data_IF_089883927340
#
_entry.id   IF_089883927340
#
_cell.length_a   1.000
_cell.length_b   1.000
_cell.length_c   1.000
_cell.angle_alpha   90.00
_cell.angle_beta   90.00
_cell.angle_gamma   90.00
#
_symmetry.space_group_name_H-M   'P 1'
#
loop_
_entity.id
_entity.type
_entity.pdbx_description
1 polymer ?
#
# COMPACT_ATOMS: atom_id res chain seq x y z
N UNK A 1 -14.23 9.57 21.13
CA UNK A 1 -13.50 9.62 19.99
C UNK A 1 -12.23 8.90 20.03
N UNK A 2 -11.89 7.47 19.34
CA UNK A 2 -10.22 7.63 18.99
C UNK A 2 -10.32 8.39 18.04
N UNK A 3 -9.40 9.00 18.07
CA UNK A 3 -8.53 9.68 16.80
C UNK A 3 -8.66 8.38 15.63
N UNK A 4 -9.38 8.38 14.81
CA UNK A 4 -9.06 7.05 13.66
C UNK A 4 -9.59 8.03 11.88
N UNK A 5 -9.13 7.50 10.93
CA UNK A 5 -9.50 8.16 9.88
C UNK A 5 -10.54 6.94 9.10
N UNK A 6 -11.26 7.85 8.17
CA UNK A 6 -11.97 6.68 7.07
C UNK A 6 -10.87 6.19 6.41
N UNK A 7 -10.22 6.82 5.60
CA UNK A 7 -9.30 6.01 5.23
C UNK A 7 -7.61 6.99 5.45
N UNK A 8 -6.91 6.11 4.26
CA UNK A 8 -5.24 6.63 4.25
C UNK A 8 -4.89 6.80 2.84
N UNK A 9 -4.24 7.77 2.35
CA UNK A 9 -4.16 7.79 0.91
C UNK A 9 -2.66 7.84 0.54
N UNK A 10 -1.67 7.38 -0.34
CA UNK A 10 -0.23 7.18 -0.27
C UNK A 10 -0.18 7.74 -1.41
N UNK A 11 0.66 8.44 -2.25
CA UNK A 11 1.29 8.71 -3.78
C UNK A 11 2.62 8.69 -3.69
N UNK A 12 3.51 7.96 -4.33
CA UNK A 12 5.04 8.25 -4.37
C UNK A 12 5.40 8.03 -2.86
N UNK A 13 4.97 7.70 -2.10
CA UNK A 13 5.82 7.35 -0.67
C UNK A 13 6.13 6.04 -0.66
N UNK A 14 6.38 5.07 -1.60
CA UNK A 14 7.28 4.10 -1.64
C UNK A 14 8.43 4.00 -2.92
N UNK A 15 9.45 4.74 -2.77
CA UNK A 15 9.95 4.85 -3.90
C UNK A 15 11.82 4.81 -2.59
N UNK A 16 12.77 4.66 -3.52
CA UNK A 16 14.37 4.22 -2.47
C UNK A 16 14.38 5.20 -1.50
N UNK A 17 14.78 5.54 -0.71
CA UNK A 17 15.36 6.24 0.68
C UNK A 17 14.30 6.65 1.58
N UNK A 18 12.75 6.55 0.59
CA UNK A 18 11.60 6.48 1.53
C UNK A 18 10.65 6.09 2.46
N UNK A 19 9.74 5.86 2.66
CA UNK A 19 9.27 4.95 4.06
C UNK A 19 9.56 3.43 3.83
N UNK A 20 9.57 3.01 5.01
CA UNK A 20 9.37 1.58 4.54
C UNK A 20 8.40 0.67 4.48
N UNK A 21 8.70 -0.81 4.31
CA UNK A 21 7.39 -1.52 4.38
C UNK A 21 6.33 -1.50 5.41
N UNK A 22 7.11 -1.69 6.50
CA UNK A 22 6.43 -1.39 7.99
C UNK A 22 5.31 -0.40 8.39
N UNK A 23 5.61 0.37 7.43
CA UNK A 23 4.69 1.59 7.73
C UNK A 23 3.26 1.54 7.50
N UNK A 24 2.68 0.51 6.41
CA UNK A 24 1.35 0.14 6.46
C UNK A 24 0.73 -0.29 7.81
N UNK A 25 1.83 -0.97 8.39
CA UNK A 25 1.22 -1.27 10.34
C UNK A 25 0.51 -0.30 11.07
N UNK A 26 1.52 1.32 10.31
CA UNK A 26 0.77 2.37 11.09
C UNK A 26 -0.38 2.76 10.99
N UNK A 27 -0.28 2.71 9.44
CA UNK A 27 -1.81 2.92 8.76
C UNK A 27 -3.24 2.46 9.04
N UNK A 28 -2.87 0.61 8.94
CA UNK A 28 -4.07 -0.24 9.73
C UNK A 28 -3.77 0.65 11.27
N UNK A 29 -3.50 0.94 11.87
CA UNK A 29 -3.61 1.20 13.83
C UNK A 29 -4.73 2.08 13.40
N UNK A 30 -4.17 3.46 12.40
CA UNK A 30 -4.76 4.49 12.63
C UNK A 30 -6.22 4.77 11.71
N UNK A 31 -6.64 3.86 10.75
CA UNK A 31 -7.26 3.56 10.12
C UNK A 31 -8.51 2.74 10.36
N UNK A 32 -9.69 3.17 10.55
CA UNK A 32 -10.92 2.54 11.54
C UNK A 32 -10.88 0.93 10.82
N UNK A 33 -11.64 0.31 11.21
CA UNK A 33 -12.13 -0.88 10.08
C UNK A 33 -13.19 -0.42 9.39
N UNK A 34 -13.23 -1.38 8.49
CA UNK A 34 -13.91 -1.21 7.55
C UNK A 34 -13.34 0.01 6.41
N UNK A 35 -12.58 0.97 6.58
CA UNK A 35 -12.03 2.37 6.20
C UNK A 35 -10.93 1.32 5.12
N UNK A 36 -10.30 2.65 4.37
CA UNK A 36 -9.42 2.32 3.10
C UNK A 36 -8.18 2.76 3.32
N UNK A 37 -6.88 2.01 3.13
CA UNK A 37 -5.59 2.09 2.92
C UNK A 37 -5.38 2.29 1.04
N UNK A 38 -5.00 3.41 0.56
CA UNK A 38 -4.66 4.01 -0.74
C UNK A 38 -3.55 3.34 -1.34
N UNK A 39 -2.59 2.76 -1.97
CA UNK A 39 -1.49 3.27 -1.92
C UNK A 39 -1.15 3.21 -3.56
N UNK A 40 -0.61 4.54 -4.37
CA UNK A 40 0.24 4.14 -5.60
C UNK A 40 1.59 4.30 -5.81
N UNK A 41 2.70 3.50 -6.65
CA UNK A 41 3.69 3.52 -6.69
C UNK A 41 4.45 3.22 -8.11
N UNK A 42 5.22 3.65 -8.43
CA UNK A 42 5.99 2.73 -9.94
C UNK A 42 6.13 1.60 -9.39
N UNK A 43 6.16 0.66 -10.20
CA UNK A 43 5.65 -0.92 -10.69
C UNK A 43 7.04 -1.35 -10.01
N UNK A 44 7.87 -0.53 -10.96
CA UNK A 44 9.55 -1.38 -11.00
C UNK A 44 9.96 -0.79 -9.73
N UNK A 45 9.78 -0.49 -8.48
CA UNK A 45 9.97 -0.28 -7.19
C UNK A 45 10.12 -1.56 -6.59
N UNK A 46 8.67 -2.43 -6.78
CA UNK A 46 8.97 -3.88 -6.32
C UNK A 46 10.26 -4.34 -6.37
N UNK A 47 10.63 -4.60 -7.34
CA UNK A 47 11.91 -5.05 -8.47
C UNK A 47 13.23 -4.30 -7.59
N UNK A 48 13.05 -3.03 -8.12
CA UNK A 48 14.56 -2.48 -7.81
C UNK A 48 14.89 -1.85 -6.72
N UNK A 49 13.58 -1.87 -5.67
CA UNK A 49 14.22 -1.46 -4.25
C UNK A 49 13.92 -2.45 -3.24
N UNK A 50 15.49 -2.66 -2.74
CA UNK A 50 15.29 -4.05 -1.84
C UNK A 50 14.69 -3.99 -0.85
N UNK A 51 14.13 -2.50 0.04
CA UNK A 51 13.22 -2.51 0.90
C UNK A 51 11.96 -3.42 0.34
N UNK A 52 11.52 -3.20 -1.02
CA UNK A 52 10.17 -3.34 -1.39
C UNK A 52 9.74 -4.82 -1.83
N UNK A 53 10.95 -5.88 -2.37
CA UNK A 53 11.29 -7.40 -2.75
C UNK A 53 9.76 -7.86 -1.64
N UNK A 54 9.38 -7.94 -0.26
CA UNK A 54 8.97 -8.25 0.20
C UNK A 54 7.44 -8.00 0.32
N UNK A 55 7.36 -6.86 -0.16
CA UNK A 55 6.26 -5.65 -0.27
C UNK A 55 5.01 -6.91 -0.48
N UNK A 56 4.68 -7.37 -1.11
CA UNK A 56 3.47 -8.21 -1.67
C UNK A 56 3.46 -9.68 -0.56
N UNK A 57 4.54 -10.46 -0.37
CA UNK A 57 4.72 -11.13 1.20
C UNK A 57 4.11 -10.68 2.09
N UNK A 58 4.62 -9.61 2.50
CA UNK A 58 4.33 -8.78 3.47
C UNK A 58 2.05 -8.47 3.44
N UNK A 59 2.42 -7.80 2.60
CA UNK A 59 0.64 -7.80 2.86
C UNK A 59 -0.35 -9.11 2.76
N UNK A 60 -0.23 -9.78 1.77
CA UNK A 60 -0.45 -11.25 1.74
C UNK A 60 -0.94 -11.80 3.50
N UNK A 61 0.63 -11.97 4.02
CA UNK A 61 0.70 -12.17 5.14
C UNK A 61 -0.25 -11.12 6.47
N UNK A 62 0.01 -10.22 6.35
CA UNK A 62 -1.35 -9.53 6.98
C UNK A 62 -2.95 -9.23 6.79
N UNK A 63 -3.43 -9.88 5.06
CA UNK A 63 -4.54 -10.46 4.95
C UNK A 63 -5.35 -11.64 5.60
N UNK A 64 -3.77 -12.32 5.86
CA UNK A 64 -3.84 -13.88 6.34
C UNK A 64 -3.99 -13.57 7.73
N UNK A 65 -3.29 -12.83 8.42
CA UNK A 65 -3.72 -12.50 9.87
C UNK A 65 -5.08 -11.23 10.39
N UNK A 66 -6.03 -11.20 8.73
CA UNK A 66 -7.20 -10.45 9.02
C UNK A 66 -6.69 -9.29 9.49
N UNK A 67 -6.00 -8.55 9.26
CA UNK A 67 -5.33 -7.05 9.51
C UNK A 67 -6.36 -5.97 8.46
N UNK A 68 -6.11 -6.62 7.74
CA UNK A 68 -7.18 -5.94 6.18
C UNK A 68 -7.23 -6.81 5.12
N UNK A 69 -7.96 -6.97 4.04
CA UNK A 69 -8.64 -7.58 2.88
C UNK A 69 -8.13 -6.74 1.57
N UNK A 70 -7.60 -7.44 0.68
CA UNK A 70 -7.09 -6.97 -0.25
C UNK A 70 -8.40 -6.61 -1.16
N UNK A 71 -8.80 -5.34 -1.69
CA UNK A 71 -9.84 -4.57 -2.48
C UNK A 71 -9.28 -4.64 -3.99
N UNK A 72 -8.37 -3.99 -4.19
CA UNK A 72 -7.72 -3.80 -5.49
C UNK A 72 -6.26 -3.97 -5.26
N UNK A 73 -5.78 -5.02 -6.51
CA UNK A 73 -3.99 -5.07 -6.71
C UNK A 73 -4.05 -4.83 -8.28
N UNK A 74 -3.71 -3.54 -8.65
CA UNK A 74 -3.79 -3.29 -10.59
C UNK A 74 -2.31 -2.25 -10.83
N UNK A 75 -2.57 -2.90 -11.94
CA UNK A 75 -1.20 -1.95 -12.93
C UNK A 75 -2.31 -1.38 -13.94
N UNK A 76 -2.68 0.21 -13.45
CA UNK A 76 -3.60 0.85 -14.14
C UNK A 76 -3.40 0.63 -15.69
N UNK A 77 -4.50 0.95 -16.83
CA UNK A 77 -4.13 1.17 -18.20
C UNK A 77 -3.75 2.31 -18.73
N UNK A 78 -3.44 2.95 -18.17
CA UNK A 78 -2.58 4.50 -18.52
C UNK A 78 -1.43 4.50 -17.70
N UNK A 79 -0.13 5.03 -18.45
CA UNK A 79 0.93 5.21 -17.97
C UNK A 79 1.04 6.34 -16.70
N UNK A 80 1.80 5.57 -16.04
CA UNK A 80 2.24 6.54 -14.70
C UNK A 80 3.32 7.47 -14.92
N UNK A 81 4.21 8.38 -14.20
CA UNK A 81 5.07 9.14 -14.11
C UNK A 81 6.28 8.67 -15.05
N UNK A 82 6.41 9.39 -16.34
CA UNK A 82 8.03 9.31 -17.30
C UNK A 82 7.26 8.26 -17.81
N UNK A 83 5.87 7.93 -18.56
CA UNK A 83 5.67 6.64 -19.28
C UNK A 83 5.79 5.49 -18.75
N UNK A 84 6.17 5.22 -17.09
CA UNK A 84 6.36 4.49 -16.04
C UNK A 84 5.09 3.50 -16.34
N UNK A 85 5.26 2.33 -15.90
CA UNK A 85 3.81 1.28 -15.11
C UNK A 85 3.52 1.66 -13.65
N UNK A 86 2.28 2.02 -13.37
CA UNK A 86 1.57 2.55 -12.20
C UNK A 86 1.51 1.08 -11.76
N UNK A 87 1.54 1.01 -10.23
CA UNK A 87 0.92 0.11 -9.54
C UNK A 87 -0.19 1.10 -7.99
N UNK A 88 -1.21 0.27 -8.29
CA UNK A 88 -1.74 0.50 -7.31
C UNK A 88 -2.28 -0.11 -6.43
N UNK A 89 -2.57 0.03 -4.78
CA UNK A 89 -2.80 -1.14 -4.13
C UNK A 89 -4.09 -0.35 -3.07
N UNK A 90 -5.45 -1.43 -3.09
CA UNK A 90 -6.74 -0.24 -2.48
C UNK A 90 -6.80 -1.65 -1.05
N UNK A 91 -6.57 -1.43 0.51
CA UNK A 91 -7.09 -2.19 0.95
C UNK A 91 -7.87 -2.15 1.94
N UNK A 92 -8.84 -2.87 2.74
CA UNK A 92 -9.74 -2.28 3.25
C UNK A 92 -9.45 -3.03 4.95
N UNK A 93 -9.60 -2.24 5.91
CA UNK A 93 -9.19 -2.38 7.55
C UNK A 93 -10.06 -3.43 7.84
N UNK A 94 -9.64 -4.30 8.60
CA UNK A 94 -10.80 -5.14 9.57
C UNK A 94 -10.72 -5.08 10.86
#
# INVERSE_FOLDING_TARGET
MLDTYDSAVMAGGLAEGHIKCDAFLELIRVVKPGGLIVNAMREANIRDVEEYHNLHPSFKKWAEEKKWECIEHVIPPIKHYMDLDGLVHVYRVL
#
